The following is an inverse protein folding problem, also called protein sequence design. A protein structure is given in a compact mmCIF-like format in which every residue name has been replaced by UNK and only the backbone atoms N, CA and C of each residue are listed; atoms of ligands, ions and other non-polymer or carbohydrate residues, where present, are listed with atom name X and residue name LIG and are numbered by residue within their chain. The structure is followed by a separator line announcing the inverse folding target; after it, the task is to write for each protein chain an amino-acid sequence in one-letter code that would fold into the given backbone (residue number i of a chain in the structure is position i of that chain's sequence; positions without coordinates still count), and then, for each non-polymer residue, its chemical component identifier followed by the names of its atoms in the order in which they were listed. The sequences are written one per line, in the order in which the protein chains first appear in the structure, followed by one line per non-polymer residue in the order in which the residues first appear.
data_IF_709123935626
#
_entry.id   IF_709123935626
#
_cell.length_a   1.000
_cell.length_b   1.000
_cell.length_c   1.000
_cell.angle_alpha   90.00
_cell.angle_beta   90.00
_cell.angle_gamma   90.00
#
_symmetry.space_group_name_H-M   'P 1'
#
loop_
_entity.id
_entity.type
_entity.pdbx_description
1 polymer ?
#
# COMPACT_ATOMS: atom_id res chain seq x y z
N UNK A 1 23.02 5.13 -17.15
CA UNK A 1 21.75 5.42 -16.79
C UNK A 1 20.74 4.68 -17.97
N UNK A 2 21.63 4.75 -18.85
CA UNK A 2 20.90 4.36 -20.55
C UNK A 2 19.80 2.90 -20.54
N UNK A 3 19.82 2.61 -19.08
CA UNK A 3 19.14 0.20 -19.36
C UNK A 3 17.70 1.03 -18.68
N UNK A 4 16.95 1.80 -18.29
CA UNK A 4 15.69 1.62 -17.94
C UNK A 4 14.80 1.89 -18.68
N UNK A 5 14.96 2.32 -19.81
CA UNK A 5 14.00 2.35 -21.10
C UNK A 5 14.25 1.10 -21.54
N UNK A 6 15.07 -0.07 -21.45
CA UNK A 6 14.72 -1.49 -22.02
C UNK A 6 14.69 -2.32 -21.41
N UNK A 7 13.74 -3.02 -22.54
CA UNK A 7 12.56 -4.20 -21.52
C UNK A 7 13.21 -4.79 -21.45
N UNK A 8 14.67 -5.12 -22.16
CA UNK A 8 15.66 -6.36 -21.59
C UNK A 8 16.29 -6.01 -19.83
N UNK A 9 16.45 -4.85 -19.51
CA UNK A 9 16.71 -4.78 -18.31
C UNK A 9 15.64 -5.06 -17.24
N UNK A 10 14.49 -4.72 -17.31
CA UNK A 10 13.02 -5.13 -16.90
C UNK A 10 13.29 -6.45 -16.25
N UNK A 11 13.18 -7.67 -16.99
CA UNK A 11 13.71 -9.12 -17.02
C UNK A 11 14.45 -9.40 -17.52
N UNK A 12 16.00 -9.16 -17.39
CA UNK A 12 17.25 -9.45 -16.81
C UNK A 12 17.00 -10.50 -15.77
N UNK A 13 17.13 -11.40 -15.67
CA UNK A 13 17.00 -12.60 -13.81
C UNK A 13 18.41 -12.42 -13.09
N UNK A 14 19.55 -11.88 -13.48
CA UNK A 14 20.72 -11.30 -12.79
C UNK A 14 21.25 -9.75 -12.95
N UNK A 15 20.26 -9.32 -12.46
CA UNK A 15 20.55 -8.13 -12.92
C UNK A 15 21.96 -7.29 -12.02
N UNK A 16 22.38 -6.46 -12.33
CA UNK A 16 23.79 -6.15 -11.16
C UNK A 16 23.46 -5.12 -10.26
N UNK A 17 24.33 -5.42 -9.42
CA UNK A 17 24.03 -4.38 -8.02
C UNK A 17 23.33 -3.30 -8.14
N UNK A 18 22.78 -2.45 -7.12
CA UNK A 18 22.64 -1.02 -7.31
C UNK A 18 24.01 -0.46 -6.88
N UNK A 19 23.52 0.61 -7.43
CA UNK A 19 25.04 2.05 -6.52
C UNK A 19 24.14 2.21 -5.25
N UNK A 20 25.18 1.90 -3.98
CA UNK A 20 25.45 2.01 -2.39
C UNK A 20 24.23 3.03 -2.44
N UNK A 21 24.14 4.71 -2.50
CA UNK A 21 22.86 5.66 -2.42
C UNK A 21 21.84 5.22 -2.78
N UNK A 22 21.54 4.68 -3.97
CA UNK A 22 20.11 4.11 -4.35
C UNK A 22 19.81 2.93 -3.65
N UNK A 23 20.40 2.40 -3.47
CA UNK A 23 20.11 1.54 -2.68
C UNK A 23 19.35 1.46 -1.10
N UNK A 24 20.11 2.23 -0.33
CA UNK A 24 19.33 2.81 0.80
C UNK A 24 18.51 4.17 0.41
N UNK A 25 17.81 4.68 -0.39
CA UNK A 25 16.68 5.21 -0.71
C UNK A 25 15.70 4.42 -1.14
N UNK A 26 15.92 3.16 -1.80
CA UNK A 26 14.56 2.28 -1.46
C UNK A 26 13.93 1.90 -0.58
N UNK A 27 15.67 1.08 0.57
CA UNK A 27 15.32 1.04 1.90
C UNK A 27 14.21 1.83 2.51
N UNK A 28 14.93 2.86 2.43
CA UNK A 28 14.31 3.71 3.23
C UNK A 28 12.74 4.12 3.02
N UNK A 29 12.41 3.91 1.41
CA UNK A 29 11.13 4.10 0.78
C UNK A 29 10.10 2.82 1.45
N UNK A 30 10.56 1.83 1.51
CA UNK A 30 9.93 0.79 1.90
C UNK A 30 9.53 0.44 3.42
N UNK A 31 10.59 0.68 3.99
CA UNK A 31 10.91 0.53 5.49
C UNK A 31 10.20 2.09 5.79
N UNK A 32 9.81 3.06 5.15
CA UNK A 32 8.74 4.14 5.84
C UNK A 32 7.27 3.72 5.29
N UNK A 33 7.22 3.10 4.38
CA UNK A 33 5.73 2.30 4.36
C UNK A 33 5.53 1.26 5.36
N UNK A 34 6.23 0.22 5.48
CA UNK A 34 6.26 -0.38 6.93
C UNK A 34 5.55 0.01 8.31
N UNK A 35 6.11 1.68 8.66
CA UNK A 35 5.84 2.60 9.52
C UNK A 35 4.60 2.95 9.83
N UNK A 36 4.49 3.38 8.33
CA UNK A 36 2.94 3.70 7.81
C UNK A 36 2.19 2.72 8.27
N UNK A 37 2.20 1.62 7.79
CA UNK A 37 1.16 0.32 8.11
C UNK A 37 1.44 0.22 9.59
N UNK A 38 2.32 0.34 10.61
CA UNK A 38 2.40 0.11 11.84
C UNK A 38 1.67 1.68 12.79
N UNK A 39 1.70 2.74 11.94
CA UNK A 39 0.95 3.81 12.57
C UNK A 39 -0.54 3.33 12.30
N UNK A 40 -0.67 3.25 10.74
CA UNK A 40 -2.29 2.75 10.83
C UNK A 40 -2.91 2.08 11.12
N UNK A 41 -2.35 0.87 11.99
CA UNK A 41 -2.66 -0.50 13.05
C UNK A 41 -2.76 0.40 14.39
N UNK A 42 -2.27 1.13 14.67
CA UNK A 42 -2.29 1.90 16.41
C UNK A 42 -3.60 2.69 15.96
N UNK A 43 -3.75 3.17 14.80
CA UNK A 43 -5.04 4.55 14.69
C UNK A 43 -6.75 3.41 14.47
N UNK A 44 -6.80 2.01 14.07
CA UNK A 44 -7.08 1.03 14.04
C UNK A 44 -7.83 1.07 15.66
N UNK A 45 -7.08 1.00 16.46
CA UNK A 45 -7.89 0.58 17.97
C UNK A 45 -8.27 1.71 18.23
N UNK A 46 -7.85 2.97 18.05
CA UNK A 46 -8.50 4.27 18.51
C UNK A 46 -9.51 4.67 17.60
N UNK A 47 -10.43 4.30 16.70
CA UNK A 47 -11.27 4.52 16.18
C UNK A 47 -12.39 3.47 15.91
N UNK A 48 -12.55 2.55 16.68
CA UNK A 48 -13.06 1.44 17.02
C UNK A 48 -14.47 1.90 16.91
N UNK A 49 -15.30 3.40 17.26
CA UNK A 49 -16.33 3.59 17.52
C UNK A 49 -16.73 4.32 15.91
N UNK A 50 -15.90 4.93 15.33
CA UNK A 50 -16.19 5.27 14.03
C UNK A 50 -15.49 4.19 13.18
N UNK A 51 -16.50 3.23 12.66
CA UNK A 51 -16.43 2.26 11.58
C UNK A 51 -15.80 2.51 10.06
N UNK A 52 -16.14 3.76 9.94
CA UNK A 52 -15.20 4.31 8.84
C UNK A 52 -14.29 4.60 8.50
N UNK A 53 -13.72 5.14 10.07
CA UNK A 53 -12.31 5.92 10.04
C UNK A 53 -11.59 4.52 10.53
N UNK A 54 -11.83 3.71 11.25
CA UNK A 54 -11.30 2.19 11.53
C UNK A 54 -10.70 1.42 10.01
N UNK A 55 -12.27 1.46 9.48
CA UNK A 55 -12.16 0.63 8.04
C UNK A 55 -10.95 1.56 7.14
N UNK A 56 -10.80 2.66 7.27
CA UNK A 56 -9.81 3.63 5.96
C UNK A 56 -8.69 3.12 6.61
N UNK A 57 -8.02 3.12 8.10
CA UNK A 57 -6.58 2.28 8.47
C UNK A 57 -6.58 1.35 8.31
N UNK A 58 -7.67 0.28 8.21
CA UNK A 58 -7.44 -0.89 7.75
C UNK A 58 -6.91 -1.19 6.69
N UNK A 59 -7.68 -0.26 5.57
CA UNK A 59 -6.90 -0.58 3.97
C UNK A 59 -5.53 -0.04 4.11
N UNK A 60 -5.24 1.38 5.03
CA UNK A 60 -3.68 2.00 4.95
C UNK A 60 -2.23 0.99 5.45
N UNK A 61 -3.72 0.36 6.52
CA UNK A 61 -2.28 -0.75 6.97
C UNK A 61 -1.95 -2.03 6.17
N UNK A 62 -3.09 -2.63 5.34
CA UNK A 62 -2.86 -3.51 4.79
C UNK A 62 -2.16 -3.13 3.64
N UNK A 63 -2.41 -2.05 2.63
CA UNK A 63 -1.01 -1.73 1.71
C UNK A 63 -0.24 -1.52 2.27
N UNK A 64 0.31 -0.78 3.11
CA UNK A 64 1.77 -0.09 3.93
C UNK A 64 2.24 -1.45 3.98
N UNK A 65 1.83 -2.50 4.95
CA UNK A 65 2.32 -3.60 4.77
C UNK A 65 2.42 -4.74 3.80
N UNK A 66 1.62 -5.26 3.06
CA UNK A 66 1.79 -5.45 1.34
C UNK A 66 2.47 -5.25 0.86
N UNK A 67 2.93 -3.62 0.29
CA UNK A 67 3.83 -3.36 -0.25
C UNK A 67 5.24 -2.88 0.30
N UNK A 68 4.80 -2.76 1.72
CA UNK A 68 6.19 -2.52 2.23
C UNK A 68 7.13 -4.17 2.41
N UNK A 69 6.26 -4.98 3.32
CA UNK A 69 6.89 -5.97 3.49
C UNK A 69 7.74 -6.91 1.84
N UNK A 70 6.29 -7.21 1.44
CA UNK A 70 7.09 -7.41 -0.59
C UNK A 70 8.36 -6.71 -1.15
N UNK A 71 7.87 -5.57 -0.72
CA UNK A 71 9.29 -4.73 -1.58
C UNK A 71 10.66 -4.82 -0.93
N UNK A 72 10.58 -5.00 0.59
CA UNK A 72 11.97 -5.35 1.15
C UNK A 72 12.08 -6.80 1.05
N UNK A 73 11.62 -7.38 1.06
CA UNK A 73 11.79 -9.06 0.51
C UNK A 73 12.16 -9.07 -0.75
N UNK A 74 11.86 -8.61 -2.19
CA UNK A 74 12.16 -8.42 -3.03
C UNK A 74 13.56 -7.35 -3.03
N UNK A 75 13.77 -6.48 -2.81
CA UNK A 75 15.32 -6.00 -2.52
C UNK A 75 16.36 -7.34 -2.22
N UNK A 76 16.34 -7.83 -0.80
CA UNK A 76 16.50 -8.55 -0.05
C UNK A 76 16.78 -10.19 -1.03
N UNK A 77 15.80 -10.02 -1.94
CA UNK A 77 16.11 -11.69 -2.58
C UNK A 77 17.52 -10.77 -3.82
N UNK A 78 17.24 -9.73 -4.39
CA UNK A 78 17.91 -9.19 -5.43
C UNK A 78 19.65 -8.62 -4.98
N UNK A 79 19.40 -8.74 -3.89
CA UNK A 79 21.19 -8.90 -3.18
C UNK A 79 21.59 -10.46 -3.03
N UNK A 80 20.30 -10.81 -2.85
CA UNK A 80 21.12 -12.10 -2.58
C UNK A 80 21.27 -13.21 -4.42
N UNK A 81 20.78 -12.40 -5.22
CA UNK A 81 21.02 -12.64 -6.45
C UNK A 81 20.00 -13.96 -6.70
N UNK A 82 18.79 -13.93 -6.33
CA UNK A 82 17.84 -15.15 -6.49
C UNK A 82 17.08 -14.92 -7.56
N UNK A 83 17.77 -15.63 -8.88
CA UNK A 83 17.38 -15.84 -10.13
C UNK A 83 16.10 -14.88 -10.85
N UNK A 84 15.05 -15.60 -10.30
CA UNK A 84 13.48 -15.14 -10.96
C UNK A 84 12.57 -13.81 -9.79
N UNK A 85 13.20 -14.10 -8.73
CA UNK A 85 12.69 -12.87 -7.48
C UNK A 85 13.77 -11.94 -7.62
N UNK A 86 14.65 -11.60 -8.15
CA UNK A 86 15.93 -10.41 -8.00
C UNK A 86 15.35 -9.94 -9.29
N UNK A 87 14.38 -10.32 -10.43
CA UNK A 87 14.06 -9.56 -11.48
C UNK A 87 13.43 -7.64 -11.20
N UNK A 88 13.68 -7.17 -11.58
CA UNK A 88 13.52 -5.68 -11.80
C UNK A 88 11.95 -5.33 -12.07
N UNK A 89 11.78 -5.74 -12.99
CA UNK A 89 9.91 -5.84 -13.17
C UNK A 89 9.26 -6.35 -11.58
N UNK A 90 9.60 -6.90 -10.72
CA UNK A 90 9.20 -7.50 -9.53
C UNK A 90 8.47 -6.27 -8.69
N UNK A 91 9.61 -5.34 -8.80
CA UNK A 91 9.83 -3.95 -7.75
C UNK A 91 8.84 -3.03 -8.18
N UNK A 92 8.97 -3.05 -10.23
CA UNK A 92 7.84 -2.03 -10.45
C UNK A 92 5.97 -2.79 -10.79
N UNK A 93 6.04 -4.22 -10.17
CA UNK A 93 4.96 -4.68 -9.91
C UNK A 93 4.86 -4.56 -8.76
N UNK A 94 5.29 -4.53 -7.61
CA UNK A 94 4.66 -4.53 -6.41
C UNK A 94 4.70 -2.56 -5.72
N UNK A 95 5.38 -1.76 -6.62
CA UNK A 95 4.82 -0.36 -6.69
C UNK A 95 3.77 -0.31 -7.37
N UNK A 96 3.46 -0.75 -8.67
CA UNK A 96 2.42 -0.50 -9.47
C UNK A 96 1.02 -0.98 -8.62
N UNK A 97 0.83 -2.29 -8.20
CA UNK A 97 0.50 -2.96 -6.77
C UNK A 97 -0.06 -1.80 -5.86
N UNK A 98 0.89 -1.23 -5.11
CA UNK A 98 0.98 0.03 -4.29
C UNK A 98 0.10 1.35 -5.00
N UNK A 99 -0.10 1.83 -6.14
CA UNK A 99 -0.68 2.89 -6.99
C UNK A 99 -2.11 2.21 -6.88
N UNK A 100 -2.20 1.47 -7.14
CA UNK A 100 -3.76 0.95 -7.24
C UNK A 100 -4.13 0.59 -5.57
N UNK A 101 -3.50 0.44 -4.30
CA UNK A 101 -3.88 0.52 -3.32
C UNK A 101 -4.26 1.94 -3.05
N UNK A 102 -3.02 2.69 -3.51
CA UNK A 102 -3.70 4.43 -3.21
C UNK A 102 -5.15 4.51 -4.00
N UNK A 103 -4.87 4.24 -5.17
CA UNK A 103 -6.59 4.78 -5.35
C UNK A 103 -7.60 4.14 -4.79
N UNK A 104 -7.87 2.62 -4.48
CA UNK A 104 -8.81 2.44 -3.54
C UNK A 104 -8.90 3.23 -2.42
N UNK A 105 -7.66 3.49 -2.04
CA UNK A 105 -7.98 4.27 -0.65
C UNK A 105 -8.53 5.56 -0.41
N UNK A 106 -8.03 6.52 -2.00
CA UNK A 106 -8.48 8.07 -2.62
C UNK A 106 -10.05 7.83 -2.69
N UNK A 107 -10.34 6.76 -3.35
CA UNK A 107 -11.68 6.61 -3.47
C UNK A 107 -12.88 6.09 -2.32
N UNK A 108 -12.09 5.33 -1.60
CA UNK A 108 -13.10 4.57 -0.17
C UNK A 108 -13.21 6.58 0.38
N UNK A 109 -12.27 7.37 0.86
CA UNK A 109 -12.69 8.57 1.18
C UNK A 109 -13.68 9.86 0.74
N UNK A 110 -13.12 9.62 -0.54
CA UNK A 110 -14.30 11.07 -1.34
C UNK A 110 -15.38 9.94 -2.03
N UNK A 111 -15.48 9.01 -2.49
CA UNK A 111 -16.60 8.41 -2.78
C UNK A 111 -17.69 7.64 -1.96
N UNK A 112 -16.70 6.51 -1.24
CA UNK A 112 -17.81 5.52 -0.34
C UNK A 112 -17.57 6.20 0.68
N UNK A 113 -17.10 7.14 1.53
CA UNK A 113 -17.21 7.83 3.35
C UNK A 113 -18.48 8.55 3.02
N UNK A 114 -18.50 9.67 1.97
CA UNK A 114 -19.84 10.79 2.26
C UNK A 114 -21.37 9.81 1.84
N UNK A 115 -20.95 9.04 1.09
CA UNK A 115 -22.06 7.97 0.34
C UNK A 115 -22.79 7.21 1.67
N UNK A 116 -21.83 6.69 2.06
CA UNK A 116 -22.05 5.81 3.50
C UNK A 116 -22.88 6.35 4.99
N UNK A 117 -22.34 8.24 4.75
CA UNK A 117 -22.72 9.28 5.99
C UNK A 117 -24.03 9.33 5.53
N UNK A 118 -24.59 9.61 4.32
CA UNK A 118 -26.16 10.13 3.74
C UNK A 118 -26.77 8.57 3.87
N UNK A 119 -27.01 7.29 3.81
CA UNK A 119 -27.09 6.62 4.17
C UNK A 119 -27.61 6.34 5.56
N UNK A 120 -26.54 6.43 6.42
CA UNK A 120 -26.67 6.11 7.88
C UNK A 120 -27.43 7.53 8.21
N UNK A 121 -27.31 8.87 7.95
CA UNK A 121 -28.13 10.10 8.33
C UNK A 121 -29.69 9.53 7.70
N UNK A 122 -30.11 9.15 6.54
CA UNK A 122 -31.85 8.47 6.35
C UNK A 122 -32.16 7.57 6.83
N UNK A 123 -30.95 6.50 7.26
CA UNK A 123 -31.74 5.79 8.19
C UNK A 123 -32.01 5.60 9.89
N UNK A 124 -31.06 6.69 10.24
CA UNK A 124 -31.67 7.60 11.23
C UNK A 124 -32.79 8.18 11.69
N UNK A 125 -32.85 8.80 10.13
CA UNK A 125 -34.25 9.34 9.92
C UNK A 125 -35.41 8.89 9.53
N UNK A 126 -35.07 7.75 8.84
CA UNK A 126 -36.35 6.32 9.01
C UNK A 126 -36.68 5.72 10.78
N UNK A 127 -35.64 5.17 11.68
CA UNK A 127 -35.78 5.00 12.23
C UNK A 127 -36.31 5.87 13.72
N UNK A 128 -36.14 7.17 13.67
CA UNK A 128 -36.87 8.86 14.30
C UNK A 128 -38.38 8.22 14.12
N UNK A 129 -38.73 7.99 12.78
CA UNK A 129 -40.72 7.23 12.80
C UNK A 129 -41.07 6.48 12.68
N UNK A 130 -40.83 5.33 13.21
CA UNK A 130 -41.11 3.89 13.28
C UNK A 130 -41.42 3.73 14.69
N UNK A 131 -42.68 3.20 15.28
CA UNK A 131 -42.99 2.50 16.74
C UNK A 131 -41.66 1.95 17.10
N UNK A 132 -41.53 1.81 18.18
CA UNK A 132 -40.87 0.79 19.26
C UNK A 132 -41.48 -0.54 19.67
#
# INVERSE_FOLDING_TARGET
MSNLLKLSYWFNPSPGQWLEGNLKIVYAVFALLIVVGLIAWLFIGQNKDNKLMAKFWQRVKNAGFTVGIIGLALIFCRQQRIYFLSMPFLILLNAAGGIVWTYFIVRYIFKTVPKKKKELAEKKEKEKYLPK
#
